data_IF_590535023845
#
_entry.id   IF_590535023845
#
_cell.length_a   1.000
_cell.length_b   1.000
_cell.length_c   1.000
_cell.angle_alpha   90.00
_cell.angle_beta   90.00
_cell.angle_gamma   90.00
#
_symmetry.space_group_name_H-M   'P 1'
#
loop_
_entity.id
_entity.type
_entity.pdbx_description
1 polymer ?
#
# COMPACT_ATOMS: atom_id res chain seq x y z
N UNK A 1 3.01 7.79 17.99
CA UNK A 1 2.34 6.88 17.66
C UNK A 1 1.05 7.36 16.68
N UNK A 2 1.01 6.89 15.70
CA UNK A 2 0.24 7.05 14.30
C UNK A 2 -0.95 6.94 14.81
N UNK A 3 -2.10 7.57 14.40
CA UNK A 3 -3.50 7.50 14.39
C UNK A 3 -4.35 7.85 13.54
N UNK A 4 -5.71 7.23 13.50
CA UNK A 4 -6.42 7.72 11.67
C UNK A 4 -7.73 8.12 12.64
N UNK A 5 -7.26 9.90 12.18
CA UNK A 5 -8.98 10.25 12.50
C UNK A 5 -10.00 11.22 11.48
N UNK A 6 -11.12 10.34 11.15
CA UNK A 6 -11.29 10.20 9.86
C UNK A 6 -10.41 9.99 8.61
N UNK A 7 -10.89 11.61 7.86
CA UNK A 7 -9.93 11.48 6.71
C UNK A 7 -8.56 11.71 6.92
N UNK A 8 -8.21 11.97 7.91
CA UNK A 8 -6.24 11.83 8.47
C UNK A 8 -5.53 11.39 8.94
N UNK A 9 -4.58 10.70 8.79
CA UNK A 9 -3.09 10.29 9.37
C UNK A 9 -2.51 11.00 10.50
N UNK A 10 -2.78 11.12 11.36
CA UNK A 10 -1.97 12.20 12.27
C UNK A 10 -0.65 11.29 13.24
N UNK A 11 0.44 11.24 13.05
CA UNK A 11 1.24 11.70 13.82
C UNK A 11 2.14 12.16 15.20
N UNK A 12 1.58 11.96 16.42
CA UNK A 12 2.38 12.51 17.48
C UNK A 12 3.40 11.82 18.40
N UNK A 13 4.28 12.64 18.83
CA UNK A 13 5.30 12.33 19.57
C UNK A 13 4.93 13.32 20.53
N UNK A 14 5.27 12.67 22.05
CA UNK A 14 5.05 13.17 23.20
C UNK A 14 3.65 13.28 23.60
N UNK A 15 2.69 13.02 22.83
CA UNK A 15 1.34 13.52 23.49
C UNK A 15 0.89 14.85 22.60
N UNK A 16 1.54 15.09 20.93
CA UNK A 16 1.79 16.05 20.81
C UNK A 16 1.79 15.88 18.98
N UNK A 17 0.82 16.50 18.29
CA UNK A 17 0.94 16.30 16.75
C UNK A 17 2.06 16.95 15.93
N UNK A 18 2.76 16.25 15.60
CA UNK A 18 4.10 16.14 14.44
C UNK A 18 3.56 16.86 13.69
N UNK A 19 2.90 15.93 12.93
CA UNK A 19 2.17 16.11 11.26
C UNK A 19 1.34 15.21 10.97
N UNK A 20 0.24 16.13 10.22
CA UNK A 20 -1.00 14.96 9.22
C UNK A 20 -0.82 14.87 7.95
N UNK A 21 -0.98 13.89 7.33
CA UNK A 21 -1.32 13.45 6.03
C UNK A 21 -2.99 13.02 5.97
N UNK A 22 -3.25 14.19 5.10
CA UNK A 22 -4.67 13.89 4.02
C UNK A 22 -4.85 12.30 3.68
N UNK A 23 -5.66 11.06 3.86
CA UNK A 23 -5.83 10.27 3.52
C UNK A 23 -6.27 10.02 1.70
N UNK A 24 -6.67 11.42 1.44
CA UNK A 24 -7.18 11.05 -0.18
C UNK A 24 -5.72 11.31 -0.80
N UNK A 25 -4.88 11.39 -0.36
CA UNK A 25 -3.45 11.69 -0.93
C UNK A 25 -2.61 10.19 -0.86
N UNK A 26 -3.27 9.08 -0.21
CA UNK A 26 -2.69 7.90 -0.17
C UNK A 26 -3.22 7.21 -1.42
N UNK A 27 -2.80 6.57 -2.70
CA UNK A 27 -3.27 5.70 -3.54
C UNK A 27 -2.94 4.17 -3.02
N UNK A 28 -2.54 3.51 -2.20
CA UNK A 28 -2.40 2.62 -1.59
C UNK A 28 -1.81 2.37 -0.15
N UNK A 29 -2.37 1.04 0.38
CA UNK A 29 -1.96 1.18 1.64
C UNK A 29 -1.27 -0.62 1.44
N UNK A 30 -0.17 -1.25 2.02
CA UNK A 30 0.23 -2.77 1.62
C UNK A 30 0.46 -3.22 3.31
N UNK A 31 -0.17 -4.56 3.65
CA UNK A 31 0.47 -5.04 5.05
C UNK A 31 1.45 -5.43 4.55
N UNK A 32 2.48 -5.86 6.01
CA UNK A 32 3.85 -6.46 6.06
C UNK A 32 3.87 -7.52 6.99
N UNK A 33 4.22 -7.97 7.83
CA UNK A 33 4.39 -8.90 9.48
C UNK A 33 4.36 -8.01 9.96
N UNK A 34 4.77 -6.40 10.69
CA UNK A 34 5.00 -5.89 11.18
C UNK A 34 5.42 -4.20 11.12
N UNK A 35 4.87 -4.32 9.35
CA UNK A 35 5.06 -2.72 8.58
C UNK A 35 3.50 -2.48 7.68
N UNK A 36 3.33 -1.31 8.13
CA UNK A 36 2.14 -0.77 6.73
C UNK A 36 3.15 0.29 6.04
N UNK A 37 2.95 0.25 4.86
CA UNK A 37 3.69 0.89 3.81
C UNK A 37 2.37 1.68 3.18
N UNK A 38 2.44 2.99 2.87
CA UNK A 38 1.71 4.23 2.17
C UNK A 38 2.02 4.19 0.93
N UNK A 39 1.59 4.16 -0.29
CA UNK A 39 2.02 4.66 -1.47
C UNK A 39 1.21 6.19 -1.80
N UNK A 40 1.65 6.77 -2.21
CA UNK A 40 0.83 8.39 -2.45
C UNK A 40 0.89 8.65 -3.79
N UNK A 41 -0.23 9.51 -4.68
CA UNK A 41 -0.21 9.74 -5.61
C UNK A 41 1.45 10.70 -6.08
N UNK A 42 1.64 10.29 -7.13
CA UNK A 42 2.94 11.17 -7.67
C UNK A 42 2.09 12.62 -8.08
N UNK A 43 2.51 13.77 -8.02
CA UNK A 43 2.09 15.50 -8.32
C UNK A 43 3.32 15.56 -9.15
N UNK A 44 3.07 15.29 -10.67
CA UNK A 44 3.86 16.00 -10.99
C UNK A 44 4.10 17.37 -11.46
N UNK A 45 3.26 17.98 -10.77
CA UNK A 45 3.46 19.90 -10.77
C UNK A 45 4.20 19.86 -9.52
N UNK A 46 5.12 19.24 -8.61
CA UNK A 46 5.79 19.14 -7.36
C UNK A 46 7.18 18.70 -7.66
N UNK A 47 7.89 20.04 -7.15
CA UNK A 47 9.45 19.49 -8.12
C UNK A 47 9.98 18.41 -6.62
N UNK A 48 9.16 18.24 -5.63
CA UNK A 48 9.28 17.13 -4.65
C UNK A 48 8.17 16.72 -4.01
N UNK A 49 8.23 15.09 -4.25
CA UNK A 49 6.63 14.53 -3.72
C UNK A 49 7.06 13.36 -3.07
N UNK A 50 6.49 13.19 -1.80
CA UNK A 50 6.36 11.94 -1.45
C UNK A 50 5.36 10.87 -1.64
N UNK A 51 6.80 10.11 -1.91
CA UNK A 51 6.49 8.30 -2.84
C UNK A 51 5.58 7.33 -1.75
N UNK A 52 6.43 7.09 -0.81
CA UNK A 52 6.48 5.85 0.27
C UNK A 52 6.67 6.50 1.40
N UNK A 53 5.65 6.00 2.26
CA UNK A 53 5.96 6.31 4.09
C UNK A 53 5.79 4.41 4.39
N UNK A 54 6.93 4.37 5.81
CA UNK A 54 6.82 2.97 5.94
C UNK A 54 6.77 3.06 7.33
N UNK A 55 5.59 2.55 8.21
CA UNK A 55 5.40 2.71 9.70
C UNK A 55 5.68 1.17 10.09
N UNK A 56 6.49 0.97 11.35
CA UNK A 56 6.35 -0.12 11.91
C UNK A 56 5.31 0.17 12.98
N UNK A 57 4.38 -0.80 13.06
CA UNK A 57 3.12 -1.24 13.91
C UNK A 57 3.34 -2.15 15.00
N UNK A 58 3.17 -1.19 16.30
CA UNK A 58 3.98 -2.58 17.33
C UNK A 58 2.94 -3.72 17.15
N UNK A 59 3.06 -4.87 17.50
CA UNK A 59 2.22 -6.33 17.41
C UNK A 59 2.50 -6.47 18.60
N UNK A 60 1.84 -6.55 19.68
CA UNK A 60 1.53 -7.46 21.18
C UNK A 60 1.82 -8.41 20.90
N UNK A 61 2.94 -9.35 21.50
CA UNK A 61 2.68 -10.84 21.36
C UNK A 61 2.43 -11.30 22.73
N UNK A 62 1.30 -10.60 23.35
CA UNK A 62 0.35 -10.98 23.56
C UNK A 62 -0.91 -11.03 23.63
N UNK A 63 -1.25 -10.32 22.81
CA UNK A 63 -2.25 -10.12 21.81
C UNK A 63 -3.23 -11.38 21.41
N UNK A 64 -4.71 -11.26 21.57
CA UNK A 64 -4.97 -12.73 20.70
C UNK A 64 -4.66 -12.30 19.22
N UNK A 65 -4.39 -13.56 18.78
CA UNK A 65 -3.66 -14.42 17.74
C UNK A 65 -4.75 -13.93 16.64
N UNK A 66 -6.07 -13.60 16.92
CA UNK A 66 -7.33 -13.29 15.78
C UNK A 66 -7.02 -11.45 15.36
N UNK A 67 -6.36 -11.00 16.12
CA UNK A 67 -6.36 -9.44 15.47
C UNK A 67 -5.11 -8.99 14.62
N UNK A 68 -5.18 -8.78 13.67
CA UNK A 68 -3.73 -8.07 13.06
C UNK A 68 -3.94 -6.50 12.94
N UNK A 69 -3.30 -5.98 14.10
CA UNK A 69 -2.84 -4.57 14.25
C UNK A 69 -2.42 -4.18 13.04
N UNK A 70 -1.72 -5.16 12.14
CA UNK A 70 -1.50 -4.13 10.56
C UNK A 70 -2.38 -4.60 9.36
N UNK A 71 -3.05 -5.57 9.47
CA UNK A 71 -4.03 -5.29 9.20
C UNK A 71 -5.63 -4.54 9.20
N UNK A 72 -5.63 -4.22 10.40
CA UNK A 72 -6.70 -2.82 10.73
C UNK A 72 -6.19 -2.03 10.49
N UNK A 73 -5.01 -1.43 10.91
CA UNK A 73 -4.17 -0.38 10.44
C UNK A 73 -4.58 -0.05 8.65
N UNK A 74 -4.46 -0.72 7.74
CA UNK A 74 -4.18 -1.20 6.23
C UNK A 74 -5.90 -0.69 6.03
N UNK A 75 -6.94 -1.24 6.75
CA UNK A 75 -8.05 -1.48 6.48
C UNK A 75 -8.90 0.30 7.07
N UNK A 76 -8.12 0.98 7.87
CA UNK A 76 -8.84 2.40 8.45
C UNK A 76 -7.98 3.40 7.23
N UNK A 77 -6.68 3.01 6.88
CA UNK A 77 -6.24 3.97 5.91
C UNK A 77 -6.82 3.55 4.57
N UNK A 78 -7.36 2.64 3.93
CA UNK A 78 -8.02 2.29 2.70
C UNK A 78 -9.67 2.54 2.87
N UNK A 79 -10.17 2.82 3.70
CA UNK A 79 -11.37 3.77 4.44
C UNK A 79 -11.68 4.77 3.74
N UNK A 80 -10.58 5.73 3.85
CA UNK A 80 -10.50 7.25 3.41
C UNK A 80 -9.51 7.45 2.28
N UNK A 81 -9.20 6.41 1.80
CA UNK A 81 -7.95 6.52 0.53
C UNK A 81 -8.86 6.43 -0.67
N UNK A 82 -7.85 7.94 -1.09
CA UNK A 82 -8.62 8.27 -2.28
C UNK A 82 -8.85 7.15 -3.32
N UNK A 83 -8.74 6.49 -3.28
CA UNK A 83 -9.07 5.02 -3.85
C UNK A 83 -10.05 5.14 -5.07
N UNK A 84 -9.71 5.05 -6.09
CA UNK A 84 -11.02 4.50 -7.38
C UNK A 84 -10.78 3.23 -7.32
N UNK A 85 -12.17 2.87 -6.64
CA UNK A 85 -12.49 1.21 -6.44
C UNK A 85 -13.19 1.09 -7.85
N UNK A 86 -12.32 0.91 -9.10
CA UNK A 86 -12.65 -0.36 -10.01
C UNK A 86 -13.26 -1.67 -9.62
N UNK A 87 -13.92 -1.74 -9.72
CA UNK A 87 -14.18 -3.33 -9.86
C UNK A 87 -13.29 -4.10 -10.13
N UNK A 88 -12.73 -5.13 -9.09
CA UNK A 88 -11.69 -5.79 -9.26
C UNK A 88 -12.03 -6.51 -9.94
N UNK A 89 -13.40 -7.17 -10.70
CA UNK A 89 -13.31 -7.84 -11.67
C UNK A 89 -12.24 -8.39 -13.11
N UNK A 90 -11.14 -8.90 -12.83
CA UNK A 90 -10.52 -9.35 -13.79
C UNK A 90 -11.33 -9.63 -14.93
N UNK A 91 -10.82 -9.01 -16.31
CA UNK A 91 -11.81 -8.97 -17.50
C UNK A 91 -11.28 -10.28 -17.60
N UNK A 92 -9.62 -10.45 -17.74
CA UNK A 92 -9.24 -12.45 -18.05
C UNK A 92 -8.05 -12.38 -17.37
N UNK A 93 -7.69 -13.83 -16.92
CA UNK A 93 -6.49 -14.17 -16.24
C UNK A 93 -5.62 -14.46 -16.48
N UNK A 94 -4.39 -14.40 -17.03
CA UNK A 94 -3.43 -14.88 -18.42
C UNK A 94 -2.20 -15.76 -17.04
N UNK A 95 -2.33 -17.40 -16.91
CA UNK A 95 -1.41 -18.38 -15.73
C UNK A 95 -0.15 -18.36 -16.31
N UNK A 96 0.30 -18.34 -17.42
CA UNK A 96 1.99 -18.41 -17.83
C UNK A 96 2.30 -17.86 -18.97
N UNK A 97 2.62 -16.37 -18.28
CA UNK A 97 2.95 -15.46 -19.03
C UNK A 97 4.88 -15.91 -19.22
N UNK A 98 5.45 -16.17 -20.16
CA UNK A 98 7.33 -16.00 -19.70
C UNK A 98 7.43 -15.10 -19.80
N UNK A 99 7.81 -14.29 -18.79
CA UNK A 99 8.76 -13.11 -18.79
C UNK A 99 9.84 -13.07 -19.17
N UNK A 100 10.77 -12.32 -19.96
CA UNK A 100 12.34 -12.41 -20.14
C UNK A 100 12.84 -11.59 -19.41
N UNK A 101 12.31 -10.34 -18.66
CA UNK A 101 13.17 -9.54 -17.75
C UNK A 101 12.19 -9.28 -16.38
N UNK A 102 11.75 -9.64 -15.38
CA UNK A 102 12.64 -9.94 -14.07
C UNK A 102 12.25 -12.02 -14.46
N UNK A 103 13.68 -12.58 -14.34
CA UNK A 103 13.47 -13.79 -15.15
C UNK A 103 12.78 -15.09 -14.27
N UNK A 104 11.13 -14.75 -14.20
CA UNK A 104 10.50 -15.26 -13.36
C UNK A 104 9.09 -15.56 -14.15
N UNK A 105 8.17 -16.70 -13.65
CA UNK A 105 6.91 -16.64 -14.04
C UNK A 105 5.94 -15.48 -13.58
N UNK A 106 5.54 -14.61 -14.17
CA UNK A 106 4.39 -13.75 -13.81
C UNK A 106 3.02 -13.91 -14.22
N UNK A 107 2.03 -13.64 -13.11
CA UNK A 107 0.52 -13.83 -13.36
C UNK A 107 0.61 -12.30 -13.73
N UNK A 108 -0.19 -12.26 -15.04
CA UNK A 108 -1.50 -10.87 -15.57
C UNK A 108 -2.54 -11.28 -15.36
N UNK A 109 -3.45 -10.06 -15.00
CA UNK A 109 -4.39 -9.99 -14.82
C UNK A 109 -5.23 -9.14 -15.32
N UNK A 110 -5.79 -8.93 -16.63
CA UNK A 110 -6.26 -7.41 -17.25
C UNK A 110 -7.67 -6.74 -16.93
N UNK A 111 -7.20 -5.67 -15.94
CA UNK A 111 -8.57 -5.14 -15.85
C UNK A 111 -8.43 -3.53 -16.50
N UNK A 112 -8.69 -3.68 -18.09
CA UNK A 112 -8.51 -2.84 -18.78
C UNK A 112 -7.46 -1.90 -19.29
N UNK A 113 -6.52 -1.88 -17.74
CA UNK A 113 -5.13 -1.72 -17.73
C UNK A 113 -4.38 -2.44 -17.72
N UNK A 114 -3.07 -2.91 -18.45
CA UNK A 114 -2.17 -4.11 -17.75
C UNK A 114 -1.82 -4.17 -16.43
N UNK A 115 -2.02 -4.42 -15.70
CA UNK A 115 -1.16 -4.87 -14.50
C UNK A 115 -0.30 -6.23 -14.09
N UNK A 116 0.47 -6.24 -14.01
CA UNK A 116 1.61 -7.51 -14.05
C UNK A 116 1.74 -7.46 -12.53
N UNK A 117 1.56 -7.94 -12.23
CA UNK A 117 1.69 -8.94 -10.82
C UNK A 117 3.17 -9.60 -10.60
N UNK A 118 4.16 -9.39 -11.05
CA UNK A 118 5.36 -10.24 -10.96
C UNK A 118 6.02 -10.44 -9.39
N UNK A 119 5.87 -11.65 -8.75
CA UNK A 119 5.73 -12.13 -7.44
C UNK A 119 7.59 -12.31 -7.06
N UNK A 120 7.85 -11.29 -6.26
CA UNK A 120 9.21 -11.50 -6.49
C UNK A 120 9.22 -12.40 -4.89
N UNK A 121 10.28 -13.87 -5.31
CA UNK A 121 11.35 -14.35 -4.08
C UNK A 121 12.48 -13.68 -4.23
N UNK A 122 12.41 -12.59 -3.73
CA UNK A 122 13.78 -11.98 -3.69
C UNK A 122 13.98 -10.40 -4.34
N UNK A 123 13.74 -9.01 -4.13
CA UNK A 123 14.63 -8.28 -4.27
C UNK A 123 13.36 -7.40 -5.45
N UNK A 124 13.42 -6.18 -5.33
CA UNK A 124 12.83 -4.81 -5.68
C UNK A 124 12.46 -4.62 -7.48
N UNK A 125 11.38 -4.53 -7.56
CA UNK A 125 11.02 -4.18 -9.20
C UNK A 125 10.31 -3.21 -9.02
N UNK A 126 10.98 -1.63 -9.20
CA UNK A 126 10.74 -0.20 -10.00
C UNK A 126 9.82 -0.87 -10.78
N UNK A 127 8.69 -0.61 -11.66
CA UNK A 127 8.71 -0.10 -12.82
C UNK A 127 7.65 1.73 -12.95
N UNK A 128 8.53 2.28 -13.83
CA UNK A 128 7.81 3.46 -14.25
C UNK A 128 7.72 3.36 -15.75
N UNK A 129 6.28 4.07 -16.06
CA UNK A 129 5.81 3.57 -17.40
C UNK A 129 6.94 4.28 -18.39
#
# INVERSE_FOLDING_TARGET
LVFIEGQVLEFEVDEKPCFEIPLSNVSNCTSGKSEAVLEFHQNDDCAVSLMEMRFHIPTDPDADEDADPVEEFRRAVMQYAGIETETDQPVATLQQILCTTPRYVCLATLLGLISLKCFPLIGLIEWSC
#
